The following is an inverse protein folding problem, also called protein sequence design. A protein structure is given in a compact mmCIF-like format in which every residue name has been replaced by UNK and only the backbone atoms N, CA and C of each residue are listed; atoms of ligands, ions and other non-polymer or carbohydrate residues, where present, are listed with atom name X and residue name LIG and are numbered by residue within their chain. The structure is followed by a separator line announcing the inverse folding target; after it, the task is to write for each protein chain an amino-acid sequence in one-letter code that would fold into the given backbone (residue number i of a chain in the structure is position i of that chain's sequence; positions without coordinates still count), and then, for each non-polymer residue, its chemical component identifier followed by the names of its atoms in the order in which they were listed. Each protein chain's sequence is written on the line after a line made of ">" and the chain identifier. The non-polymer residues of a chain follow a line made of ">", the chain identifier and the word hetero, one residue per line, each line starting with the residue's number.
data_IF_790269612375
#
_entry.id   IF_790269612375
#
_cell.length_a   1.000
_cell.length_b   1.000
_cell.length_c   1.000
_cell.angle_alpha   90.00
_cell.angle_beta   90.00
_cell.angle_gamma   90.00
#
_symmetry.space_group_name_H-M   'P 1'
#
loop_
_entity.id
_entity.type
_entity.pdbx_description
1 polymer ?
#
# COMPACT_ATOMS: atom_id res chain seq x y z
N UNK A 1 1.41 -37.32 21.88
CA UNK A 1 0.96 -37.08 20.71
C UNK A 1 1.01 -35.96 20.05
N UNK A 2 1.54 -35.63 18.92
CA UNK A 2 2.17 -34.15 18.37
C UNK A 2 2.50 -32.82 19.16
N UNK A 3 4.00 -32.89 18.98
CA UNK A 3 4.88 -31.65 18.99
C UNK A 3 3.93 -31.32 17.97
N UNK A 4 3.63 -29.85 17.95
CA UNK A 4 3.41 -29.05 16.82
C UNK A 4 4.56 -28.54 16.28
N UNK A 5 5.62 -28.86 15.25
CA UNK A 5 6.36 -27.98 14.91
C UNK A 5 6.20 -26.82 13.95
N UNK A 6 5.45 -25.53 14.38
CA UNK A 6 5.32 -24.65 14.18
C UNK A 6 6.51 -24.09 13.69
N UNK A 7 7.09 -24.49 11.91
CA UNK A 7 7.74 -24.26 10.87
C UNK A 7 7.21 -22.50 10.51
N UNK A 8 8.37 -21.70 10.88
CA UNK A 8 8.77 -20.35 10.34
C UNK A 8 7.95 -20.23 8.97
N UNK A 9 6.35 -19.78 8.71
CA UNK A 9 6.21 -19.80 7.29
C UNK A 9 6.66 -18.23 6.69
N UNK A 10 7.34 -18.93 5.25
CA UNK A 10 8.27 -18.29 4.84
C UNK A 10 6.70 -17.63 3.65
N UNK A 11 6.57 -16.35 3.43
CA UNK A 11 5.79 -15.74 2.31
C UNK A 11 6.37 -14.55 1.90
N UNK A 12 5.88 -14.05 0.56
CA UNK A 12 6.11 -12.89 0.12
C UNK A 12 5.01 -11.55 0.15
N UNK A 13 5.30 -10.29 0.40
CA UNK A 13 4.39 -9.07 0.40
C UNK A 13 4.15 -8.62 -0.87
N UNK A 14 3.24 -7.91 -0.72
CA UNK A 14 2.15 -7.89 0.32
C UNK A 14 1.20 -8.67 -0.14
N UNK A 15 0.75 -9.60 -1.21
CA UNK A 15 0.21 -10.15 -1.10
C UNK A 15 -0.46 -11.50 -0.05
N UNK A 16 0.93 -12.23 0.32
CA UNK A 16 0.65 -13.52 0.60
C UNK A 16 0.74 -12.91 2.39
N UNK A 17 1.27 -11.67 2.45
CA UNK A 17 1.51 -11.56 3.94
C UNK A 17 0.12 -11.09 4.63
N UNK A 18 -0.52 -12.31 5.37
CA UNK A 18 -1.18 -11.75 6.29
C UNK A 18 -1.19 -11.91 8.00
N UNK A 19 0.05 -12.08 8.02
CA UNK A 19 0.79 -11.34 9.51
C UNK A 19 0.54 -10.18 10.20
N UNK A 20 -0.04 -9.90 11.33
CA UNK A 20 -0.15 -9.12 12.14
C UNK A 20 1.12 -9.28 13.11
N UNK A 21 1.53 -7.85 13.42
CA UNK A 21 3.21 -7.99 13.93
C UNK A 21 3.24 -8.86 14.63
N UNK A 22 2.29 -10.07 15.44
CA UNK A 22 2.52 -11.11 16.54
C UNK A 22 2.98 -12.37 15.89
N UNK A 23 2.71 -12.32 14.47
CA UNK A 23 2.71 -14.04 13.96
C UNK A 23 4.58 -13.83 13.31
N UNK A 24 5.14 -14.92 14.27
CA UNK A 24 6.59 -15.45 13.23
C UNK A 24 6.90 -16.03 12.05
N UNK A 25 7.55 -15.42 11.25
CA UNK A 25 7.56 -15.76 10.06
C UNK A 25 8.88 -15.05 9.04
N UNK A 26 9.29 -15.94 8.07
CA UNK A 26 10.00 -14.72 7.39
C UNK A 26 9.48 -13.67 6.30
N UNK A 27 9.12 -12.45 6.17
CA UNK A 27 8.48 -12.14 5.10
C UNK A 27 9.45 -11.69 3.86
N UNK A 28 9.16 -12.06 3.28
CA UNK A 28 9.74 -11.79 1.87
C UNK A 28 9.57 -10.77 0.86
N UNK A 29 10.83 -9.69 0.51
CA UNK A 29 10.15 -8.55 -0.27
C UNK A 29 9.44 -9.04 -1.39
N UNK A 30 8.43 -8.15 -1.84
CA UNK A 30 7.14 -8.35 -3.05
C UNK A 30 8.05 -8.48 -4.13
N UNK A 31 7.28 -8.69 -5.24
CA UNK A 31 7.56 -8.53 -6.74
C UNK A 31 7.65 -6.89 -7.37
N UNK A 32 8.26 -6.44 -8.43
CA UNK A 32 8.04 -5.09 -8.45
C UNK A 32 6.66 -5.03 -9.43
N UNK A 33 5.57 -4.44 -9.32
CA UNK A 33 4.25 -4.31 -9.99
C UNK A 33 4.92 -3.49 -11.59
N UNK A 34 3.76 -4.13 -12.33
CA UNK A 34 4.19 -3.95 -13.59
C UNK A 34 4.07 -2.63 -14.05
N UNK A 35 2.77 -1.84 -13.29
CA UNK A 35 2.36 -0.53 -13.71
C UNK A 35 2.40 0.36 -12.33
N UNK A 36 2.10 1.81 -12.55
CA UNK A 36 1.65 2.46 -11.86
C UNK A 36 0.49 2.60 -10.73
N UNK A 37 -0.61 2.16 -11.75
CA UNK A 37 -1.47 1.39 -10.77
C UNK A 37 -1.86 0.47 -9.94
N UNK A 38 -0.54 -0.50 -10.32
CA UNK A 38 0.22 -1.74 -9.35
C UNK A 38 0.62 -1.25 -8.05
N UNK A 39 1.26 -0.59 -8.44
CA UNK A 39 2.17 0.41 -7.15
C UNK A 39 1.42 1.46 -6.16
N UNK A 40 0.29 1.55 -6.78
CA UNK A 40 -0.58 2.86 -6.60
C UNK A 40 -1.48 1.71 -5.26
N UNK A 41 -2.64 0.97 -5.90
CA UNK A 41 -3.23 0.06 -5.02
C UNK A 41 -2.16 -0.92 -4.16
N UNK A 42 -0.82 -1.02 -4.05
CA UNK A 42 0.06 -1.61 -2.69
C UNK A 42 0.04 -0.49 -1.89
N UNK A 43 0.38 0.70 -2.28
CA UNK A 43 0.17 2.22 -1.23
C UNK A 43 -1.08 2.10 -0.34
N UNK A 44 -2.20 2.07 -1.22
CA UNK A 44 -3.23 2.06 -0.35
C UNK A 44 -3.76 1.12 0.38
N UNK A 45 -3.14 -0.49 -0.11
CA UNK A 45 -3.15 -1.47 0.98
C UNK A 45 -2.50 -0.85 2.00
N UNK A 46 -1.14 -0.22 2.60
CA UNK A 46 -0.33 -0.57 3.24
C UNK A 46 -1.30 -0.01 3.90
N UNK A 47 -1.63 1.45 3.75
CA UNK A 47 -2.08 2.48 4.40
C UNK A 47 -3.95 2.36 5.29
N UNK A 48 -4.48 1.41 4.38
CA UNK A 48 -5.66 0.96 4.71
C UNK A 48 -5.33 -0.35 5.78
N UNK A 49 -4.58 -1.01 5.83
CA UNK A 49 -4.19 -2.19 6.75
C UNK A 49 -3.63 -1.35 8.12
N UNK A 50 -2.50 0.05 7.87
CA UNK A 50 -2.21 0.30 9.16
C UNK A 50 -3.05 0.69 9.99
N UNK A 51 -3.28 0.32 11.41
CA UNK A 51 -3.88 0.09 12.87
C UNK A 51 -4.86 -0.42 12.65
N UNK A 52 -5.00 -1.38 11.83
CA UNK A 52 -6.19 -2.42 11.61
C UNK A 52 -5.56 -3.85 11.75
N UNK A 53 -6.66 -4.97 11.61
CA UNK A 53 -6.44 -6.48 11.53
C UNK A 53 -6.68 -6.65 10.26
N UNK A 54 -4.78 -7.11 9.84
CA UNK A 54 -4.58 -7.44 8.67
C UNK A 54 -5.85 -8.44 7.69
N UNK A 55 -5.70 -9.34 8.67
CA UNK A 55 -6.38 -11.07 7.50
C UNK A 55 -7.62 -10.69 7.38
N UNK A 56 -8.14 -9.38 8.22
CA UNK A 56 -9.73 -8.98 8.07
C UNK A 56 -9.53 -8.12 6.84
N UNK A 57 -8.85 -7.35 6.61
CA UNK A 57 -8.48 -6.17 5.84
C UNK A 57 -8.06 -7.16 4.26
N UNK A 58 -7.23 -8.10 4.29
CA UNK A 58 -7.07 -8.67 2.96
C UNK A 58 -8.30 -9.59 2.61
N UNK A 59 -9.02 -10.10 3.67
CA UNK A 59 -10.27 -10.61 3.18
C UNK A 59 -11.17 -10.16 2.47
N UNK A 60 -11.61 -8.70 2.78
CA UNK A 60 -12.33 -7.67 2.14
C UNK A 60 -11.69 -6.95 0.81
N UNK A 61 -10.69 -7.13 0.69
CA UNK A 61 -9.70 -6.64 -0.04
C UNK A 61 -10.51 -6.75 -1.54
N UNK A 62 -10.73 -7.71 -1.90
CA UNK A 62 -11.37 -7.82 -3.26
C UNK A 62 -12.73 -6.89 -3.08
N UNK A 63 -13.88 -6.54 -2.42
CA UNK A 63 -14.64 -5.62 -2.08
C UNK A 63 -14.23 -4.06 -2.15
N UNK A 64 -12.88 -3.70 -1.50
CA UNK A 64 -12.34 -2.45 -1.60
C UNK A 64 -12.10 -2.08 -3.14
N UNK A 65 -11.54 -2.92 -3.40
CA UNK A 65 -11.28 -2.85 -5.20
C UNK A 65 -12.46 -2.59 -5.76
N UNK A 66 -13.66 -3.12 -5.29
CA UNK A 66 -14.55 -2.97 -6.49
C UNK A 66 -14.83 -1.46 -5.75
N UNK A 67 -14.71 -1.07 -4.20
CA UNK A 67 -15.17 0.31 -4.09
C UNK A 67 -14.81 0.91 -4.46
N UNK A 68 -13.64 1.03 -4.71
CA UNK A 68 -12.22 2.26 -5.03
C UNK A 68 -12.67 1.96 -6.72
N UNK A 69 -12.93 1.34 -7.25
CA UNK A 69 -12.73 1.45 -8.80
C UNK A 69 -11.43 1.30 -9.31
N UNK A 70 -11.52 -0.02 -8.69
CA UNK A 70 -10.09 -0.88 -9.59
C UNK A 70 -8.51 -0.12 -8.78
N UNK A 71 -8.51 0.80 -7.99
CA UNK A 71 -7.62 1.66 -7.62
C UNK A 71 -7.38 2.51 -8.74
N UNK A 72 -8.24 2.25 -9.82
CA UNK A 72 -7.50 3.82 -10.91
C UNK A 72 -7.68 4.88 -10.72
N UNK A 73 -6.22 5.69 -10.53
CA UNK A 73 -5.51 6.64 -10.19
C UNK A 73 -6.17 7.49 -10.57
N UNK A 74 -6.60 7.82 -12.11
CA UNK A 74 -7.43 9.38 -12.61
C UNK A 74 -8.60 9.08 -11.98
N UNK A 75 -9.49 8.30 -12.06
CA UNK A 75 -10.75 8.29 -11.31
C UNK A 75 -11.00 8.45 -9.94
N UNK A 76 -10.16 7.86 -8.88
CA UNK A 76 -9.69 8.73 -7.43
C UNK A 76 -9.41 9.58 -7.58
N UNK A 77 -8.35 10.22 -8.46
CA UNK A 77 -8.22 12.05 -7.96
C UNK A 77 -9.07 12.79 -8.40
N UNK A 78 -10.19 11.94 -9.47
CA UNK A 78 -11.42 13.37 -9.33
C UNK A 78 -12.61 12.88 -8.90
N UNK A 79 -12.36 11.99 -7.89
CA UNK A 79 -13.27 11.49 -6.81
C UNK A 79 -13.89 12.36 -5.67
N UNK A 80 -15.02 11.99 -5.19
CA UNK A 80 -15.00 13.29 -3.74
C UNK A 80 -15.55 11.73 -2.36
N UNK A 81 -15.31 12.53 -1.02
CA UNK A 81 -15.34 11.54 -0.04
C UNK A 81 -16.42 10.91 0.51
N UNK A 82 -17.75 12.18 -0.03
CA UNK A 82 -19.10 11.88 -0.59
C UNK A 82 -19.48 10.71 -1.15
N UNK A 83 -18.85 10.89 -2.39
CA UNK A 83 -18.86 10.06 -3.19
C UNK A 83 -18.77 8.43 -2.83
N UNK A 84 -17.74 8.62 -2.46
CA UNK A 84 -16.74 6.98 -2.30
C UNK A 84 -17.76 6.67 -1.25
N UNK A 85 -17.87 7.31 -0.21
CA UNK A 85 -18.87 6.77 1.30
C UNK A 85 -19.49 6.14 0.82
N UNK A 86 -20.59 7.09 0.27
CA UNK A 86 -21.84 5.83 -0.02
C UNK A 86 -21.24 4.79 -0.97
N UNK A 87 -20.44 4.20 -1.61
CA UNK A 87 -20.28 3.29 -1.97
C UNK A 87 -20.22 1.73 -1.40
N UNK A 88 -20.80 1.30 -2.07
CA UNK A 88 -20.71 -0.55 -0.84
C UNK A 88 -19.69 -1.20 -1.59
N UNK A 89 -19.00 -1.24 -0.24
CA UNK A 89 -17.59 -1.83 0.02
C UNK A 89 -16.36 -1.15 -0.02
N UNK A 90 -16.65 0.25 0.37
CA UNK A 90 -15.24 0.85 1.04
C UNK A 90 -15.47 0.73 2.63
N UNK A 91 -14.35 1.20 2.87
CA UNK A 91 -14.23 1.37 4.34
C UNK A 91 -14.74 2.89 4.90
N UNK A 92 -15.23 2.24 6.04
CA UNK A 92 -16.22 3.24 6.65
C UNK A 92 -15.24 4.44 7.31
N UNK A 93 -14.87 5.01 6.81
CA UNK A 93 -13.66 5.76 7.85
C UNK A 93 -13.18 6.92 6.39
N UNK A 94 -13.95 7.90 7.04
CA UNK A 94 -13.63 9.42 6.06
C UNK A 94 -12.02 9.59 5.96
N UNK A 95 -11.35 9.60 6.92
CA UNK A 95 -9.96 9.96 6.94
C UNK A 95 -9.12 9.43 6.18
N UNK A 96 -9.45 7.95 5.95
CA UNK A 96 -8.53 7.49 5.14
C UNK A 96 -9.56 6.86 3.26
N UNK A 97 -10.42 7.14 3.31
CA UNK A 97 -10.84 7.87 2.26
C UNK A 97 -10.35 8.98 1.49
N UNK A 98 -10.61 9.82 1.85
CA UNK A 98 -9.99 11.31 2.19
C UNK A 98 -8.46 11.09 1.59
N UNK A 99 -7.51 10.14 2.38
CA UNK A 99 -6.66 9.91 1.75
C UNK A 99 -6.34 8.97 0.60
N UNK A 100 -6.96 8.18 -0.10
CA UNK A 100 -6.93 7.21 -0.58
C UNK A 100 -7.13 8.63 -2.04
N UNK A 101 -7.86 9.86 -2.30
CA UNK A 101 -8.12 10.51 -3.21
C UNK A 101 -7.44 11.08 -3.28
N UNK A 102 -6.54 11.77 -1.75
CA UNK A 102 -5.23 13.07 -1.65
C UNK A 102 -4.51 12.25 -2.61
N UNK A 103 -3.84 10.61 -2.36
CA UNK A 103 -2.97 10.08 -2.62
C UNK A 103 -2.71 9.87 -3.99
N UNK A 104 -4.09 9.45 -4.52
CA UNK A 104 -4.19 9.42 -6.12
C UNK A 104 -4.17 10.46 -6.61
N UNK A 105 -4.36 11.93 -6.43
CA UNK A 105 -3.47 13.07 -6.77
C UNK A 105 -1.92 13.17 -6.61
N UNK A 106 -1.64 13.17 -5.76
CA UNK A 106 -0.10 13.16 -5.85
C UNK A 106 0.72 11.98 -6.30
N UNK A 107 0.14 10.86 -6.70
CA UNK A 107 0.52 9.78 -7.45
C UNK A 107 0.62 10.16 -8.66
N UNK A 108 -0.31 10.20 -9.38
CA UNK A 108 -0.15 10.89 -10.67
C UNK A 108 0.60 12.44 -10.83
N UNK A 109 0.41 12.84 -10.18
CA UNK A 109 1.30 14.21 -10.02
C UNK A 109 2.83 13.73 -10.13
N UNK A 110 3.60 12.56 -9.63
CA UNK A 110 5.02 12.58 -8.92
C UNK A 110 5.05 10.96 -10.44
N UNK A 111 4.12 10.74 -10.88
CA UNK A 111 3.85 9.58 -12.02
C UNK A 111 4.55 10.50 -13.31
N UNK A 112 4.05 11.24 -13.30
CA UNK A 112 3.63 12.39 -14.52
C UNK A 112 5.18 13.24 -14.67
N UNK A 113 5.47 13.37 -13.18
CA UNK A 113 7.16 14.11 -13.18
C UNK A 113 8.25 13.43 -13.68
N UNK A 114 8.11 12.35 -13.16
CA UNK A 114 8.86 11.56 -13.51
C UNK A 114 9.06 10.53 -14.31
N UNK A 115 7.93 10.63 -15.43
CA UNK A 115 7.58 9.11 -16.39
C UNK A 115 6.56 8.05 -16.22
N UNK A 116 7.18 7.54 -14.48
CA UNK A 116 6.55 6.69 -13.84
C UNK A 116 6.67 6.37 -12.65
N UNK A 117 6.09 5.69 -11.31
CA UNK A 117 6.59 5.82 -10.44
C UNK A 117 6.95 4.77 -9.64
N UNK A 118 7.73 4.12 -10.85
CA UNK A 118 9.03 3.33 -10.65
C UNK A 118 10.53 4.00 -10.98
N UNK A 119 9.86 4.94 -11.98
CA UNK A 119 11.11 5.90 -12.26
C UNK A 119 11.64 6.91 -11.46
N UNK A 120 10.63 7.73 -10.11
CA UNK A 120 10.41 8.29 -9.21
C UNK A 120 11.16 7.67 -8.05
N UNK A 121 10.51 5.92 -7.98
CA UNK A 121 11.20 5.25 -6.60
C UNK A 121 13.10 4.80 -7.33
N UNK A 122 13.25 4.81 -8.48
CA UNK A 122 14.49 5.20 -8.74
C UNK A 122 15.36 6.32 -8.50
N UNK A 123 14.99 7.53 -8.67
CA UNK A 123 15.87 8.44 -8.10
C UNK A 123 16.02 8.27 -6.35
N UNK A 124 15.15 7.75 -5.92
CA UNK A 124 15.43 7.08 -3.89
C UNK A 124 16.80 6.35 -3.57
N UNK A 125 17.02 5.74 -4.60
CA UNK A 125 18.25 4.50 -4.60
C UNK A 125 19.38 4.99 -3.81
N UNK A 126 19.47 6.48 -4.09
CA UNK A 126 21.40 6.82 -3.93
C UNK A 126 21.01 7.62 -2.55
N UNK A 127 19.64 8.06 -1.90
CA UNK A 127 19.41 8.48 -0.78
C UNK A 127 19.61 7.47 0.49
N UNK A 128 20.04 8.07 1.37
CA UNK A 128 20.22 7.14 2.59
C UNK A 128 18.69 7.01 2.81
N UNK A 129 18.23 5.11 3.76
CA UNK A 129 17.35 5.04 3.71
C UNK A 129 16.51 5.85 4.90
N UNK A 130 16.93 6.72 5.95
CA UNK A 130 15.61 7.56 6.45
C UNK A 130 15.14 8.71 5.42
N UNK A 131 16.08 9.18 4.08
CA UNK A 131 15.46 10.04 3.54
C UNK A 131 14.51 9.30 2.30
N UNK A 132 15.28 8.04 1.67
CA UNK A 132 13.52 7.47 1.19
C UNK A 132 12.51 7.25 1.82
N UNK A 133 12.49 6.75 2.98
CA UNK A 133 11.17 6.70 3.79
C UNK A 133 10.42 8.25 4.18
N UNK A 134 11.63 9.27 4.49
CA UNK A 134 11.89 10.71 4.05
C UNK A 134 10.25 11.27 2.85
N UNK A 135 10.59 10.41 1.38
CA UNK A 135 10.01 11.19 0.09
C UNK A 135 8.58 10.23 0.63
N UNK A 136 8.38 9.20 1.24
CA UNK A 136 7.33 8.95 0.82
C UNK A 136 6.74 9.70 1.84
N UNK A 137 6.53 9.74 3.34
CA UNK A 137 5.64 10.15 4.38
C UNK A 137 5.16 11.60 3.89
N UNK A 138 6.15 12.59 3.21
CA UNK A 138 6.05 13.63 3.31
C UNK A 138 5.02 14.20 1.93
N UNK A 139 4.71 13.50 1.15
CA UNK A 139 4.37 13.48 0.13
C UNK A 139 2.46 12.59 0.18
N UNK A 140 2.73 11.44 1.02
CA UNK A 140 1.46 10.38 0.84
C UNK A 140 0.71 10.93 2.32
N UNK A 141 -0.60 11.08 2.81
CA UNK A 141 -1.50 11.06 3.77
C UNK A 141 -1.71 9.76 3.97
N UNK A 142 -1.48 9.59 5.22
CA UNK A 142 -2.14 8.35 6.23
C UNK A 142 -0.60 7.45 5.82
N UNK A 143 0.39 7.95 5.17
CA UNK A 143 1.69 7.07 5.11
C UNK A 143 2.65 7.37 5.97
N UNK A 144 2.51 6.72 7.32
CA UNK A 144 3.88 7.18 8.38
C UNK A 144 4.96 5.93 7.94
N UNK A 145 5.99 5.92 8.94
CA UNK A 145 7.26 5.36 8.65
C UNK A 145 7.23 4.22 8.26
N UNK A 146 6.84 3.35 9.27
CA UNK A 146 6.57 2.01 9.45
C UNK A 146 5.18 1.50 7.96
N UNK A 147 5.05 2.66 7.66
CA UNK A 147 3.79 1.74 6.34
C UNK A 147 4.73 2.44 5.37
N UNK A 148 5.42 3.83 5.37
CA UNK A 148 6.26 3.82 3.60
C UNK A 148 7.30 2.78 3.76
N UNK A 149 8.00 2.23 4.79
CA UNK A 149 9.46 1.07 5.09
C UNK A 149 8.40 -0.09 4.22
N UNK A 150 7.36 -0.36 4.99
CA UNK A 150 6.42 -1.42 4.49
C UNK A 150 6.02 -1.60 3.01
N UNK A 151 6.12 -0.60 1.92
CA UNK A 151 5.65 -0.27 1.27
C UNK A 151 6.54 -0.62 0.15
N UNK A 152 7.71 0.20 0.13
CA UNK A 152 9.15 -0.14 -0.36
C UNK A 152 9.45 -1.67 -0.26
N UNK A 153 9.23 -2.55 0.83
CA UNK A 153 9.68 -3.80 0.81
C UNK A 153 8.62 -4.64 -0.04
N UNK A 154 7.30 -4.18 0.22
CA UNK A 154 5.99 -4.88 -0.45
C UNK A 154 6.30 -4.44 -1.96
N UNK A 155 6.77 -3.58 -2.55
CA UNK A 155 7.10 -3.69 -3.93
C UNK A 155 8.72 -3.70 -4.99
N UNK A 156 9.03 -4.68 -3.55
CA UNK A 156 10.26 -4.96 -3.71
C UNK A 156 11.65 -4.00 -4.45
N UNK A 157 11.41 -3.08 -3.87
CA UNK A 157 12.28 -1.76 -3.89
C UNK A 157 13.73 -2.03 -3.40
N UNK A 158 14.68 -2.66 -3.88
CA UNK A 158 16.29 -3.52 -3.53
C UNK A 158 16.38 -2.04 -3.12
N UNK A 159 17.52 -1.60 -1.70
CA UNK A 159 17.96 -0.73 -1.14
C UNK A 159 19.66 -0.89 -1.91
#
# INVERSE_FOLDING_TARGET
>A
MSTATGGARVHSAPWECVLSKEEEGECRAGARPASDQGYFEILCLCMIQAGLNWASIRKHWPKYREGFYGFEIGRLARSTADELMARPGVIKNARKVEAVIHNAKEFGRVAAEHGSFEAFLGTLKDLPEPEQVKSLTRRFKQVGPETADYFLHSVGFAQ
#
